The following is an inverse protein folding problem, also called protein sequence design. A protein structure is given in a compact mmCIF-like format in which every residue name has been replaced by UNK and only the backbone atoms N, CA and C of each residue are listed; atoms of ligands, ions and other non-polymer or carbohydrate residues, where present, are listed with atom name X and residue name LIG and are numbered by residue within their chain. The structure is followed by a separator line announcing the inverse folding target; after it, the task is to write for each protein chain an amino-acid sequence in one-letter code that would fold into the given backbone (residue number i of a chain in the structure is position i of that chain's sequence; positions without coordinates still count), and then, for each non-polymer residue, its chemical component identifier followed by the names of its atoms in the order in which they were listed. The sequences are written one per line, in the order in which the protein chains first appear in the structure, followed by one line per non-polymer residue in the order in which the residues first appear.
data_IF_665225331038
#
_entry.id   IF_665225331038
#
_cell.length_a   1.000
_cell.length_b   1.000
_cell.length_c   1.000
_cell.angle_alpha   90.00
_cell.angle_beta   90.00
_cell.angle_gamma   90.00
#
_symmetry.space_group_name_H-M   'P 1'
#
loop_
_entity.id
_entity.type
_entity.pdbx_description
1 polymer ?
#
# COMPACT_ATOMS: atom_id res chain seq x y z
N UNK A 1 5.54 -34.82 3.54
CA UNK A 1 4.06 -34.27 3.63
C UNK A 1 4.08 -32.86 3.43
N UNK A 2 3.00 -33.09 1.98
CA UNK A 2 2.16 -31.92 1.51
C UNK A 2 1.16 -31.76 1.93
N UNK A 3 0.96 -30.60 2.62
CA UNK A 3 -0.29 -29.87 3.59
C UNK A 3 -0.64 -29.27 2.03
N UNK A 4 -1.87 -29.31 1.85
CA UNK A 4 -2.63 -29.12 1.22
C UNK A 4 -3.10 -27.83 1.57
N UNK A 5 -3.26 -26.24 1.10
CA UNK A 5 -3.45 -25.10 1.87
C UNK A 5 -4.51 -24.37 1.19
N UNK A 6 -4.60 -25.06 -0.46
CA UNK A 6 -5.92 -24.50 -1.95
C UNK A 6 -7.30 -24.47 -1.23
N UNK A 7 -7.78 -24.38 -0.30
CA UNK A 7 -9.20 -24.65 -0.09
C UNK A 7 -9.86 -23.19 0.45
N UNK A 8 -8.50 -22.57 0.94
CA UNK A 8 -9.70 -21.92 2.36
C UNK A 8 -9.48 -20.50 1.71
N UNK A 9 -9.15 -20.26 0.71
CA UNK A 9 -9.39 -18.41 0.24
C UNK A 9 -10.55 -18.73 -1.01
N UNK A 10 -10.91 -19.77 -1.00
CA UNK A 10 -11.92 -20.08 -2.43
C UNK A 10 -13.44 -19.33 -1.89
N UNK A 11 -13.77 -19.60 -0.14
CA UNK A 11 -14.92 -19.04 0.06
C UNK A 11 -15.09 -17.83 0.91
N UNK A 12 -13.57 -17.20 1.16
CA UNK A 12 -13.60 -15.95 1.91
C UNK A 12 -14.27 -15.05 1.30
N UNK A 13 -15.63 -14.38 1.41
CA UNK A 13 -16.32 -12.97 0.66
C UNK A 13 -15.04 -11.66 0.54
N UNK A 14 -14.86 -11.74 -0.59
CA UNK A 14 -13.67 -10.56 -1.18
C UNK A 14 -14.74 -9.12 -0.60
N UNK A 15 -14.15 -8.14 -0.29
CA UNK A 15 -14.94 -7.09 -0.47
C UNK A 15 -14.02 -6.19 -1.56
N UNK A 16 -15.07 -5.86 -2.83
CA UNK A 16 -14.24 -5.28 -3.57
C UNK A 16 -13.73 -3.54 -3.29
N UNK A 17 -12.81 -3.34 -2.88
CA UNK A 17 -12.22 -1.93 -2.07
C UNK A 17 -11.65 -1.23 -3.99
N UNK A 18 -12.39 0.06 -3.24
CA UNK A 18 -11.46 1.55 -4.11
C UNK A 18 -10.67 2.43 -3.26
N UNK A 19 -10.60 3.25 -4.06
CA UNK A 19 -9.18 3.96 -3.46
C UNK A 19 -9.91 5.14 -2.77
N UNK A 20 -10.98 5.54 -2.83
CA UNK A 20 -12.04 6.10 -2.30
C UNK A 20 -12.73 5.87 -0.80
N UNK A 21 -12.29 4.68 0.11
CA UNK A 21 -12.29 4.15 1.27
C UNK A 21 -11.42 5.26 2.14
N UNK A 22 -10.07 5.63 1.03
CA UNK A 22 -9.20 6.70 1.87
C UNK A 22 -9.46 8.13 1.89
N UNK A 23 -10.81 8.47 1.48
CA UNK A 23 -11.06 10.10 1.50
C UNK A 23 -10.26 10.60 0.92
N UNK A 24 -9.69 10.30 0.17
CA UNK A 24 -8.67 11.19 -1.06
C UNK A 24 -9.19 11.98 -1.76
N UNK A 25 -8.41 13.26 -1.93
CA UNK A 25 -8.91 14.46 -3.25
C UNK A 25 -8.83 13.95 -4.54
N UNK A 26 -7.33 13.24 -4.59
CA UNK A 26 -7.38 12.77 -6.47
C UNK A 26 -7.98 10.86 -6.18
N UNK A 27 -8.97 10.56 -6.87
CA UNK A 27 -9.94 9.61 -6.85
C UNK A 27 -8.50 8.13 -7.43
N UNK A 28 -7.72 8.45 -8.11
CA UNK A 28 -6.42 7.50 -8.76
C UNK A 28 -5.07 7.74 -7.58
N UNK A 29 -5.37 8.43 -6.50
CA UNK A 29 -4.13 8.46 -5.40
C UNK A 29 -4.52 8.70 -4.47
N UNK A 30 -4.19 8.13 -3.26
CA UNK A 30 -4.59 8.12 -1.85
C UNK A 30 -3.09 8.16 -1.60
N UNK A 31 -2.51 8.51 -0.65
CA UNK A 31 -1.60 8.49 0.95
C UNK A 31 -2.47 8.45 1.95
N UNK A 32 -1.63 7.70 3.11
CA UNK A 32 -2.59 7.96 4.43
C UNK A 32 -1.45 7.28 5.68
N UNK A 33 -1.71 7.95 6.64
CA UNK A 33 -0.60 7.00 8.02
C UNK A 33 -1.10 6.15 8.46
N UNK A 34 -0.08 5.47 8.51
CA UNK A 34 -0.65 3.83 8.93
C UNK A 34 -1.35 3.84 10.25
N UNK A 35 -1.44 4.85 11.21
CA UNK A 35 -1.73 4.88 12.50
C UNK A 35 -3.66 5.33 12.14
N UNK A 36 -4.02 5.89 11.19
CA UNK A 36 -5.40 6.14 10.47
C UNK A 36 -5.88 5.22 9.60
N UNK A 37 -5.08 4.61 9.30
CA UNK A 37 -5.18 2.98 8.75
C UNK A 37 -5.93 1.87 9.95
N UNK A 38 -4.84 1.94 11.06
CA UNK A 38 -5.24 0.72 12.00
C UNK A 38 -6.62 1.43 12.18
N UNK A 39 -6.97 2.43 12.66
CA UNK A 39 -8.24 2.93 13.26
C UNK A 39 -9.87 2.85 12.07
N UNK A 40 -9.54 2.34 11.14
CA UNK A 40 -10.06 2.11 10.41
C UNK A 40 -10.56 0.55 9.76
N UNK A 41 -11.63 0.46 10.71
CA UNK A 41 -12.21 -0.83 10.77
C UNK A 41 -12.54 -1.58 9.42
N UNK A 42 -12.27 -1.14 8.53
CA UNK A 42 -12.93 -1.43 7.81
C UNK A 42 -11.62 -2.39 6.56
N UNK A 43 -10.54 -2.51 7.14
CA UNK A 43 -9.44 -2.71 6.47
C UNK A 43 -8.83 -3.56 7.68
N UNK A 44 -8.51 -3.50 8.79
CA UNK A 44 -8.38 -4.15 9.88
C UNK A 44 -8.67 -5.44 9.60
N UNK A 45 -8.18 -6.52 9.50
CA UNK A 45 -8.47 -8.22 9.52
C UNK A 45 -9.41 -8.37 8.67
N UNK A 46 -9.89 -8.36 7.81
CA UNK A 46 -10.07 -8.44 6.41
C UNK A 46 -9.42 -8.25 5.49
N UNK A 47 -9.83 -9.26 4.33
CA UNK A 47 -9.25 -9.99 3.39
C UNK A 47 -10.25 -8.94 2.33
N UNK A 48 -9.31 -8.00 1.57
CA UNK A 48 -10.19 -7.38 0.41
C UNK A 48 -8.68 -7.46 -1.12
N UNK A 49 -9.73 -7.22 -1.89
CA UNK A 49 -8.47 -7.02 -2.94
C UNK A 49 -8.87 -5.73 -4.02
N UNK A 50 -7.79 -4.76 -3.75
CA UNK A 50 -7.48 -3.59 -4.06
C UNK A 50 -7.77 -3.29 -5.67
N UNK A 51 -8.09 -2.78 -6.24
CA UNK A 51 -7.70 -2.29 -7.97
C UNK A 51 -6.93 -1.52 -8.38
N UNK A 52 -5.52 -1.00 -7.43
CA UNK A 52 -4.79 -0.33 -7.26
C UNK A 52 -3.22 -0.99 -6.85
N UNK A 53 -2.29 -0.19 -7.43
CA UNK A 53 -1.08 -0.52 -6.95
C UNK A 53 -1.01 0.02 -5.19
N UNK A 54 -0.51 -1.02 -4.41
CA UNK A 54 -0.43 -0.18 -2.86
C UNK A 54 1.21 -0.37 -2.54
N UNK A 55 1.84 0.77 -1.96
CA UNK A 55 3.16 0.65 -1.52
C UNK A 55 3.06 1.24 0.08
N UNK A 56 3.79 0.20 0.88
CA UNK A 56 3.85 0.05 2.74
C UNK A 56 4.76 0.86 2.75
N UNK A 57 5.49 1.10 3.73
CA UNK A 57 6.24 1.37 4.49
C UNK A 57 6.71 1.78 5.82
N UNK A 58 7.19 0.90 6.69
CA UNK A 58 7.31 1.14 8.23
C UNK A 58 8.54 1.62 8.42
N UNK A 59 8.31 2.98 9.04
CA UNK A 59 8.72 3.94 9.51
C UNK A 59 9.09 3.27 11.14
N UNK A 60 8.52 2.84 12.09
CA UNK A 60 9.09 2.11 13.13
C UNK A 60 7.41 1.47 13.67
N UNK A 61 7.94 0.59 14.59
CA UNK A 61 6.96 -0.78 14.75
C UNK A 61 7.07 -1.63 13.52
N UNK A 62 5.42 -2.63 14.05
CA UNK A 62 5.66 -3.91 13.10
C UNK A 62 4.46 -4.15 12.43
N UNK A 63 4.08 -4.63 10.74
CA UNK A 63 2.78 -4.86 10.77
C UNK A 63 2.60 -6.26 10.14
N UNK A 64 1.96 -7.09 9.91
CA UNK A 64 1.94 -8.44 9.73
C UNK A 64 1.27 -7.90 8.12
N UNK A 65 1.42 -8.71 6.90
CA UNK A 65 0.72 -7.98 5.97
C UNK A 65 0.48 -9.89 5.43
N UNK A 66 -0.76 -10.47 5.12
CA UNK A 66 -0.46 -11.54 4.36
C UNK A 66 -1.33 -10.95 2.85
N UNK A 67 -0.51 -11.02 1.47
CA UNK A 67 -0.22 -11.14 0.01
C UNK A 67 -0.83 -12.37 -0.55
N UNK A 68 -1.53 -12.62 -0.86
CA UNK A 68 -2.38 -14.05 -1.81
C UNK A 68 -1.99 -15.02 -0.82
N UNK A 69 -0.68 -15.98 -1.09
CA UNK A 69 -0.57 -16.98 -0.36
C UNK A 69 0.61 -16.90 0.45
N UNK A 70 1.15 -15.69 0.45
CA UNK A 70 2.42 -15.23 1.13
C UNK A 70 2.24 -14.28 2.40
N UNK A 71 2.99 -14.89 3.76
CA UNK A 71 2.75 -13.90 4.63
C UNK A 71 4.42 -13.15 4.52
N UNK A 72 4.14 -11.91 5.28
CA UNK A 72 4.82 -10.68 5.27
C UNK A 72 5.32 -10.27 7.17
N UNK A 73 5.94 -10.15 7.79
CA UNK A 73 6.33 -9.50 9.15
C UNK A 73 7.18 -8.23 8.92
N UNK A 74 6.33 -6.72 8.41
CA UNK A 74 7.31 -5.90 8.00
C UNK A 74 7.51 -5.17 9.12
N UNK A 75 8.69 -4.56 9.98
CA UNK A 75 9.47 -4.01 10.68
C UNK A 75 10.18 -2.71 9.76
N UNK A 76 10.19 -1.65 10.80
CA UNK A 76 11.19 -0.93 10.82
C UNK A 76 12.40 -0.40 9.44
N UNK A 77 12.05 1.06 8.29
CA UNK A 77 12.78 0.19 7.15
C UNK A 77 12.13 -0.37 6.18
N UNK A 78 11.15 -1.43 6.68
CA UNK A 78 10.84 -2.05 5.73
C UNK A 78 9.75 -1.51 4.26
N UNK A 79 9.57 -1.69 3.32
CA UNK A 79 8.89 -1.28 2.21
C UNK A 79 8.12 -2.61 1.68
N UNK A 80 6.89 -2.80 1.33
CA UNK A 80 6.55 -3.78 0.32
C UNK A 80 5.62 -2.91 -0.67
N UNK A 81 5.54 -3.43 -1.93
CA UNK A 81 4.99 -3.15 -2.82
C UNK A 81 4.29 -4.16 -3.60
N UNK A 82 2.63 -3.89 -4.04
CA UNK A 82 2.06 -4.72 -4.00
C UNK A 82 1.38 -4.58 -5.75
N UNK A 83 0.85 -5.31 -6.21
CA UNK A 83 0.30 -5.29 -7.78
C UNK A 83 -1.54 -5.38 -7.29
N UNK A 84 -2.01 -5.10 -8.22
CA UNK A 84 -3.73 -4.83 -8.14
C UNK A 84 -4.19 -5.98 -7.98
N UNK A 85 -5.38 -6.54 -7.68
CA UNK A 85 -6.11 -7.55 -7.69
C UNK A 85 -5.21 -8.74 -7.09
N UNK A 86 -3.94 -8.36 -6.43
CA UNK A 86 -3.87 -9.33 -5.16
C UNK A 86 -4.99 -9.51 -4.19
N UNK A 87 -4.83 -10.60 -3.46
CA UNK A 87 -5.73 -10.12 -2.02
C UNK A 87 -5.02 -9.94 -0.63
N UNK A 88 -5.18 -9.08 -0.20
CA UNK A 88 -4.65 -8.56 1.00
C UNK A 88 -4.83 -8.86 2.22
N UNK A 89 -4.78 -8.83 3.28
CA UNK A 89 -4.93 -9.13 4.78
C UNK A 89 -3.70 -7.89 5.59
N UNK A 90 -4.20 -7.13 6.60
CA UNK A 90 -3.60 -5.85 7.16
C UNK A 90 -3.86 -6.34 8.60
N UNK A 91 -2.74 -6.56 9.14
CA UNK A 91 -2.54 -6.52 10.99
C UNK A 91 -1.43 -5.40 11.29
N UNK A 92 -1.90 -3.94 11.18
CA UNK A 92 -1.16 -2.76 11.84
C UNK A 92 -1.09 -2.84 13.68
N UNK A 93 -0.08 -3.47 13.95
CA UNK A 93 -0.11 -2.97 15.20
C UNK A 93 -0.22 -1.27 15.84
N UNK A 94 -0.28 -0.80 16.82
CA UNK A 94 -1.31 0.05 17.68
C UNK A 94 0.28 1.44 17.33
N UNK A 95 1.15 0.93 17.85
CA UNK A 95 2.10 2.07 17.66
C UNK A 95 2.92 2.32 16.43
N UNK A 96 2.39 1.51 15.36
CA UNK A 96 3.27 1.38 13.92
C UNK A 96 3.28 2.52 13.30
N UNK A 97 4.43 3.18 13.23
CA UNK A 97 4.27 4.68 12.04
C UNK A 97 4.70 4.49 10.65
N UNK A 98 4.28 5.03 9.77
CA UNK A 98 4.60 4.95 8.17
C UNK A 98 3.76 5.49 7.70
N UNK A 99 3.33 4.89 6.43
CA UNK A 99 2.76 5.60 5.16
C UNK A 99 1.78 4.11 4.45
N UNK A 100 0.39 4.37 4.38
CA UNK A 100 -0.02 3.44 2.84
C UNK A 100 0.23 4.29 1.25
N UNK A 101 0.47 4.30 0.52
CA UNK A 101 0.14 4.81 -0.81
C UNK A 101 -0.67 3.92 -1.84
N UNK A 102 -1.79 4.14 -2.22
CA UNK A 102 -2.43 3.60 -3.56
C UNK A 102 -2.60 4.72 -4.73
N UNK A 103 -2.01 3.90 -5.72
CA UNK A 103 -2.71 4.52 -6.83
C UNK A 103 -2.96 3.71 -8.17
N UNK A 104 -3.94 4.52 -9.19
CA UNK A 104 -4.01 3.75 -10.61
C UNK A 104 -3.43 3.90 -11.48
N UNK A 105 -3.12 3.22 -12.23
CA UNK A 105 -2.22 3.22 -13.40
C UNK A 105 -2.00 4.26 -13.94
N UNK A 106 -3.34 4.67 -14.39
CA UNK A 106 -3.97 6.67 -15.01
C UNK A 106 -3.34 7.77 -14.31
N UNK A 107 -3.18 7.81 -12.61
CA UNK A 107 -2.20 8.65 -11.89
C UNK A 107 -0.98 8.90 -12.81
N UNK A 108 -0.38 7.95 -13.57
CA UNK A 108 1.20 8.55 -14.13
C UNK A 108 1.24 8.64 -15.54
N UNK A 109 0.24 7.84 -16.13
CA UNK A 109 -0.57 8.06 -17.29
C UNK A 109 -0.53 9.83 -17.98
N UNK A 110 -0.94 10.47 -16.57
CA UNK A 110 -1.65 11.84 -17.08
C UNK A 110 -0.10 12.64 -16.81
N UNK A 111 0.96 12.80 -16.56
CA UNK A 111 1.99 13.20 -16.56
C UNK A 111 2.92 13.02 -17.07
N UNK A 112 3.46 11.08 -17.57
CA UNK A 112 4.47 10.79 -17.60
C UNK A 112 3.63 10.60 -19.19
N UNK A 113 4.90 10.04 -20.15
CA UNK A 113 4.64 9.04 -21.16
C UNK A 113 3.91 7.99 -20.88
N UNK A 114 2.96 7.27 -21.40
CA UNK A 114 2.29 5.62 -20.97
C UNK A 114 3.45 5.05 -20.92
N UNK A 115 3.46 4.16 -20.32
CA UNK A 115 4.49 2.81 -19.95
C UNK A 115 5.55 3.30 -18.49
N UNK A 116 5.64 4.59 -18.33
CA UNK A 116 6.91 5.14 -17.29
C UNK A 116 6.84 3.91 -15.75
N UNK A 117 5.24 3.14 -15.58
CA UNK A 117 5.06 2.20 -14.70
C UNK A 117 6.06 0.90 -15.13
N UNK A 118 6.27 0.32 -16.30
CA UNK A 118 6.90 -0.81 -16.64
C UNK A 118 8.62 -0.29 -16.17
N UNK A 119 8.80 0.71 -16.44
CA UNK A 119 10.16 0.92 -15.86
C UNK A 119 10.66 0.69 -14.61
N UNK A 120 9.93 0.60 -13.87
CA UNK A 120 9.63 0.01 -12.20
C UNK A 120 9.88 -0.95 -12.34
N UNK A 121 10.54 -2.17 -12.28
CA UNK A 121 10.49 -3.92 -12.46
C UNK A 121 9.99 -4.59 -10.96
N UNK A 122 9.56 -3.42 -10.05
CA UNK A 122 8.48 -4.14 -8.97
C UNK A 122 7.56 -3.63 -9.41
N UNK A 123 6.73 -2.94 -10.13
CA UNK A 123 5.05 -3.11 -10.54
C UNK A 123 5.09 -3.95 -11.78
N UNK A 124 6.47 -4.27 -12.36
CA UNK A 124 6.08 -5.36 -13.50
C UNK A 124 5.81 -6.55 -13.28
N UNK A 125 6.08 -7.42 -11.99
CA UNK A 125 5.92 -8.28 -11.29
C UNK A 125 3.94 -8.74 -10.95
N UNK A 126 4.14 -9.67 -11.18
CA UNK A 126 2.36 -10.26 -10.97
C UNK A 126 2.46 -10.80 -9.16
N UNK A 127 3.65 -10.20 -8.57
CA UNK A 127 3.75 -10.54 -7.10
C UNK A 127 3.90 -9.56 -6.25
N UNK A 128 3.69 -9.91 -4.73
CA UNK A 128 4.51 -8.37 -4.01
C UNK A 128 5.79 -8.84 -4.09
N UNK A 129 6.59 -7.55 -3.97
CA UNK A 129 7.63 -7.42 -3.48
C UNK A 129 8.19 -6.39 -2.73
N UNK A 130 9.07 -7.43 -1.62
CA UNK A 130 9.80 -6.49 -0.46
C UNK A 130 11.00 -6.39 -0.20
N UNK A 131 11.14 -5.14 0.73
CA UNK A 131 12.54 -4.78 0.35
C UNK A 131 12.76 -3.78 1.70
N UNK A 132 13.89 -3.64 2.57
CA UNK A 132 14.28 -2.90 3.82
C UNK A 132 15.34 -2.19 3.23
N UNK A 133 14.95 -1.24 3.71
CA UNK A 133 16.10 0.27 2.72
C UNK A 133 17.03 0.46 4.00
N UNK A 134 18.08 0.54 3.46
CA UNK A 134 19.01 1.66 3.90
C UNK A 134 19.28 2.49 5.00
N UNK A 135 19.77 2.80 5.64
CA UNK A 135 19.80 4.26 6.24
C UNK A 135 19.79 5.65 5.28
N UNK A 136 20.38 5.63 4.72
CA UNK A 136 20.70 6.75 3.38
C UNK A 136 19.50 6.60 2.47
N UNK A 137 18.69 5.53 2.68
CA UNK A 137 17.19 5.42 1.56
C UNK A 137 16.27 5.97 2.31
N UNK A 138 15.83 5.60 3.38
CA UNK A 138 15.55 5.76 4.34
C UNK A 138 15.06 7.41 4.83
N UNK A 139 15.96 8.35 4.55
CA UNK A 139 16.26 9.50 4.97
C UNK A 139 15.51 9.98 3.76
N UNK A 140 15.92 9.51 2.45
CA UNK A 140 15.32 10.06 1.16
C UNK A 140 13.97 9.78 1.23
N UNK A 141 13.52 8.53 1.34
CA UNK A 141 11.78 8.16 1.85
C UNK A 141 11.49 8.96 2.32
N UNK A 142 11.95 9.30 3.38
CA UNK A 142 11.07 10.51 4.37
C UNK A 142 10.78 11.36 3.62
N UNK A 143 11.80 12.41 3.16
CA UNK A 143 11.77 13.71 2.49
C UNK A 143 10.55 13.40 1.36
N UNK A 144 10.95 12.48 0.83
CA UNK A 144 9.75 11.81 -0.39
C UNK A 144 8.44 12.02 -0.23
N UNK A 145 8.19 11.28 0.88
CA UNK A 145 7.01 11.12 1.69
C UNK A 145 5.99 12.33 2.01
N UNK A 146 7.34 13.01 2.81
CA UNK A 146 6.74 14.34 3.98
C UNK A 146 6.35 15.69 2.45
N UNK A 147 7.56 15.47 1.44
CA UNK A 147 7.00 16.34 -0.10
C UNK A 147 5.25 16.09 -0.53
N UNK A 148 4.85 14.72 -1.15
CA UNK A 148 3.95 14.16 -1.43
C UNK A 148 2.90 14.55 -0.66
N UNK A 149 2.54 14.11 0.66
CA UNK A 149 1.98 15.07 1.74
C UNK A 149 1.55 16.07 2.01
N UNK A 150 2.90 16.92 1.86
CA UNK A 150 2.26 18.64 1.95
C UNK A 150 1.95 18.83 0.96
N UNK A 151 2.12 18.78 -0.65
CA UNK A 151 1.20 18.89 -1.97
C UNK A 151 -0.01 18.58 -1.67
N UNK A 152 -0.69 17.19 -1.13
CA UNK A 152 -1.85 16.59 -0.92
C UNK A 152 -2.91 17.39 0.02
N UNK A 153 -2.01 17.89 0.79
CA UNK A 153 -2.58 18.48 2.01
C UNK A 153 -2.96 19.92 1.53
N UNK A 154 -1.82 20.71 0.65
CA UNK A 154 -1.80 21.94 0.25
C UNK A 154 -3.02 22.07 -0.75
N UNK A 155 -3.03 20.99 -1.49
CA UNK A 155 -4.42 20.91 -2.56
C UNK A 155 -5.58 21.24 -1.57
N UNK A 156 -6.55 20.36 -0.57
CA UNK A 156 -7.17 20.91 0.33
C UNK A 156 -7.47 22.20 0.46
N UNK A 157 -6.30 23.28 0.87
CA UNK A 157 -6.94 24.24 1.04
C UNK A 157 -7.02 25.11 -0.21
N UNK A 158 -6.75 25.48 -1.36
CA UNK A 158 -6.78 25.62 -2.20
C UNK A 158 -8.33 26.00 -2.95
N UNK A 159 -9.28 25.16 -2.84
CA UNK A 159 -10.37 24.65 -3.02
C UNK A 159 -11.64 25.10 -1.82
N UNK A 160 -11.01 25.46 -0.52
CA UNK A 160 -12.34 25.89 0.37
C UNK A 160 -11.79 27.31 -0.07
#
# INVERSE_FOLDING_TARGET
MQVLFTSELNNKMFYPADLSIFKSQTPDFAITPLNEIHNQTILKGKLYRPRWYTIIFIKSGKMNIQVDEHNFTIVDGGVICIPPNSVISLSIQKATKGCFIGFNASFFSLRFHNHVLSSFSIFSRLTSSFVYLKENQIEKWHALIDSIIYEVENRKKVMM
#
